data_IF_838821913965
#
_entry.id   IF_838821913965
#
_cell.length_a   1.000
_cell.length_b   1.000
_cell.length_c   1.000
_cell.angle_alpha   90.00
_cell.angle_beta   90.00
_cell.angle_gamma   90.00
#
_symmetry.space_group_name_H-M   'P 1'
#
loop_
_entity.id
_entity.type
_entity.pdbx_description
1 polymer ?
#
# COMPACT_ATOMS: atom_id res chain seq x y z
N UNK A 1 14.30 -68.94 12.33
CA UNK A 1 13.21 -67.61 12.05
C UNK A 1 14.13 -66.08 12.67
N UNK A 2 14.62 -65.83 11.87
CA UNK A 2 15.33 -64.55 11.82
C UNK A 2 15.35 -63.20 11.51
N UNK A 3 15.24 -63.91 9.79
CA UNK A 3 14.99 -63.05 9.06
C UNK A 3 13.58 -61.63 8.29
N UNK A 4 12.75 -62.18 9.14
CA UNK A 4 11.23 -60.81 9.08
C UNK A 4 11.54 -60.27 10.45
N UNK A 5 11.94 -59.86 11.37
CA UNK A 5 12.21 -59.16 12.56
C UNK A 5 13.19 -57.68 12.12
N UNK A 6 14.12 -58.61 11.21
CA UNK A 6 14.90 -57.13 10.71
C UNK A 6 14.76 -56.21 9.54
N UNK A 7 13.75 -56.81 8.90
CA UNK A 7 12.94 -55.86 7.68
C UNK A 7 12.00 -55.17 8.44
N UNK A 8 11.30 -55.57 9.48
CA UNK A 8 10.19 -54.65 10.13
C UNK A 8 10.71 -53.24 11.18
N UNK A 9 12.16 -53.69 11.33
CA UNK A 9 13.11 -52.85 12.30
C UNK A 9 13.56 -51.22 11.27
N UNK A 10 13.92 -51.73 9.81
CA UNK A 10 14.30 -50.79 8.73
C UNK A 10 13.48 -50.02 7.81
N UNK A 11 11.92 -50.66 7.90
CA UNK A 11 10.82 -49.85 7.75
C UNK A 11 10.25 -49.04 8.97
N UNK A 12 10.61 -49.00 10.33
CA UNK A 12 10.20 -48.33 11.38
C UNK A 12 11.52 -47.19 11.39
N UNK A 13 12.33 -47.44 11.11
CA UNK A 13 13.07 -46.07 11.06
C UNK A 13 13.68 -45.14 10.16
N UNK A 14 12.57 -45.54 9.04
CA UNK A 14 12.87 -44.75 7.76
C UNK A 14 11.27 -43.51 8.16
N UNK A 15 10.41 -43.85 9.12
CA UNK A 15 9.30 -42.92 9.11
C UNK A 15 9.70 -41.66 10.07
N UNK A 16 11.04 -41.79 10.63
CA UNK A 16 11.04 -40.72 11.74
C UNK A 16 12.09 -39.14 11.26
N UNK A 17 12.13 -39.46 10.35
CA UNK A 17 13.01 -38.13 9.49
C UNK A 17 12.23 -37.13 8.62
N UNK A 18 10.61 -37.38 8.83
CA UNK A 18 10.20 -36.32 7.91
C UNK A 18 9.49 -35.29 9.32
N UNK A 19 9.81 -34.89 10.52
CA UNK A 19 9.65 -33.96 11.28
C UNK A 19 10.05 -32.56 11.02
N UNK A 20 9.57 -32.03 9.85
CA UNK A 20 9.87 -30.66 9.11
C UNK A 20 9.70 -29.86 10.00
N UNK A 21 10.80 -29.00 10.93
CA UNK A 21 10.64 -28.21 11.74
C UNK A 21 10.11 -26.53 11.12
N UNK A 22 8.87 -26.15 10.94
CA UNK A 22 8.41 -25.68 10.99
C UNK A 22 9.21 -24.12 11.49
N UNK A 23 10.06 -23.37 11.10
CA UNK A 23 10.43 -22.13 12.17
C UNK A 23 9.47 -21.26 11.71
N UNK A 24 8.68 -20.67 12.72
CA UNK A 24 7.98 -19.42 12.41
C UNK A 24 8.11 -18.15 11.64
N UNK A 25 8.51 -17.84 11.12
CA UNK A 25 8.60 -16.44 10.24
C UNK A 25 9.11 -15.28 11.31
N UNK A 26 10.59 -14.88 11.22
CA UNK A 26 10.90 -13.70 12.37
C UNK A 26 10.16 -12.36 12.34
N UNK A 27 9.94 -12.16 13.41
CA UNK A 27 8.93 -10.86 13.39
C UNK A 27 9.65 -9.68 12.79
N UNK A 28 8.56 -9.48 12.24
CA UNK A 28 8.99 -7.85 10.88
C UNK A 28 9.48 -6.80 11.47
N UNK A 29 9.48 -6.43 12.79
CA UNK A 29 10.53 -5.25 13.38
C UNK A 29 12.00 -5.77 13.52
N UNK A 30 12.30 -7.21 12.95
CA UNK A 30 13.59 -7.65 12.75
C UNK A 30 13.89 -7.75 11.73
N UNK A 31 13.43 -7.59 10.65
CA UNK A 31 13.82 -7.02 9.36
C UNK A 31 14.14 -5.28 8.68
N UNK A 32 13.23 -4.90 9.68
CA UNK A 32 12.88 -3.12 9.83
C UNK A 32 14.38 -2.82 10.21
N UNK A 33 15.12 -1.81 9.49
CA UNK A 33 16.17 -0.92 9.54
C UNK A 33 16.32 0.46 9.26
N UNK A 34 17.10 1.12 10.17
CA UNK A 34 17.16 2.52 10.10
C UNK A 34 18.11 3.12 9.60
N UNK A 35 17.88 3.45 8.07
CA UNK A 35 19.32 4.03 7.63
C UNK A 35 19.14 5.34 7.39
N UNK A 36 20.58 6.13 7.82
CA UNK A 36 20.26 7.62 7.85
C UNK A 36 20.17 8.51 6.65
N UNK A 37 20.86 7.40 5.19
CA UNK A 37 19.74 8.22 3.86
C UNK A 37 18.40 7.66 3.90
N UNK A 38 17.35 8.32 3.76
CA UNK A 38 16.12 7.60 3.65
C UNK A 38 15.30 8.65 2.27
N UNK A 39 14.62 7.70 1.35
CA UNK A 39 13.89 8.46 0.62
C UNK A 39 12.79 8.96 0.78
N UNK A 40 12.28 9.05 2.05
CA UNK A 40 11.04 9.76 2.69
C UNK A 40 11.02 11.30 3.29
N UNK A 41 12.31 11.85 2.52
CA UNK A 41 12.18 13.28 3.07
C UNK A 41 12.85 14.59 1.77
N UNK A 42 12.43 15.38 1.76
CA UNK A 42 13.12 16.35 0.84
C UNK A 42 13.04 17.80 1.93
N UNK A 43 13.75 19.01 1.16
CA UNK A 43 14.12 20.28 1.77
C UNK A 43 13.23 21.38 1.23
N UNK A 44 12.62 22.25 1.77
CA UNK A 44 12.39 23.69 0.76
C UNK A 44 13.18 24.63 1.47
N UNK A 45 12.88 25.33 0.94
CA UNK A 45 13.64 26.90 1.63
C UNK A 45 12.60 28.22 2.07
N UNK A 46 11.15 27.49 1.74
CA UNK A 46 10.28 28.45 2.21
C UNK A 46 10.24 27.78 3.65
N UNK A 47 9.07 28.55 4.49
CA UNK A 47 8.60 27.82 5.34
C UNK A 47 7.27 27.14 5.81
N UNK A 48 7.35 26.10 6.79
CA UNK A 48 6.66 24.94 6.83
C UNK A 48 5.35 25.01 6.10
N UNK A 49 4.75 26.14 6.56
CA UNK A 49 2.92 26.56 6.14
C UNK A 49 3.02 26.28 4.41
N UNK A 50 3.98 27.41 3.98
CA UNK A 50 3.97 27.40 2.73
C UNK A 50 4.71 26.31 1.54
N UNK A 51 5.67 25.48 2.26
CA UNK A 51 5.92 24.12 2.25
C UNK A 51 4.76 23.10 2.01
N UNK A 52 4.68 22.82 2.56
CA UNK A 52 2.81 22.26 2.20
C UNK A 52 2.08 22.04 1.55
N UNK A 53 1.81 23.89 1.30
CA UNK A 53 1.07 24.33 -0.32
C UNK A 53 1.45 23.70 -1.38
N UNK A 54 3.01 23.87 -1.48
CA UNK A 54 3.51 23.38 -2.50
C UNK A 54 3.24 21.68 -2.52
N UNK A 55 3.30 20.51 -1.35
CA UNK A 55 2.85 19.42 -1.10
C UNK A 55 1.52 19.00 -2.10
N UNK A 56 0.44 20.70 -1.04
CA UNK A 56 -1.29 20.29 -1.94
C UNK A 56 -1.05 20.15 -3.07
N UNK A 57 -0.46 21.17 -3.78
CA UNK A 57 -0.37 21.52 -5.16
C UNK A 57 -0.28 20.30 -6.18
N UNK A 58 1.18 19.57 -5.37
CA UNK A 58 1.44 18.31 -6.08
C UNK A 58 0.60 17.35 -5.95
N UNK A 59 0.01 16.85 -5.04
CA UNK A 59 -0.78 15.87 -4.68
C UNK A 59 -2.47 16.33 -5.80
N UNK A 60 -2.74 17.44 -5.81
CA UNK A 60 -3.72 17.55 -6.49
C UNK A 60 -3.46 17.80 -8.00
N UNK A 61 -2.27 17.93 -8.88
CA UNK A 61 -1.76 17.89 -9.71
C UNK A 61 -1.74 16.51 -10.46
N UNK A 62 -1.63 15.54 -9.39
CA UNK A 62 -1.58 14.05 -9.46
C UNK A 62 -3.12 13.56 -9.29
N UNK A 63 -4.29 14.16 -9.41
CA UNK A 63 -5.24 13.91 -8.80
C UNK A 63 -6.12 13.32 -7.33
N UNK A 64 -4.94 13.38 -6.64
CA UNK A 64 -5.01 13.11 -5.38
C UNK A 64 -6.20 13.98 -4.69
N UNK A 65 -7.11 13.25 -3.89
CA UNK A 65 -8.49 14.36 -3.38
C UNK A 65 -7.86 14.61 -1.55
N UNK A 66 -7.48 15.73 -1.32
CA UNK A 66 -7.10 15.85 0.24
C UNK A 66 -8.44 16.02 1.19
N UNK A 67 -7.77 15.97 2.33
CA UNK A 67 -8.44 15.60 3.30
C UNK A 67 -8.16 16.14 4.53
N UNK A 68 -9.37 17.20 5.45
CA UNK A 68 -8.76 18.46 6.16
C UNK A 68 -8.24 19.29 6.00
N UNK A 69 -7.87 20.47 6.93
CA UNK A 69 -7.49 22.08 6.72
C UNK A 69 -6.05 22.67 7.28
N UNK A 70 -5.41 20.87 7.92
CA UNK A 70 -4.09 21.78 8.45
C UNK A 70 -3.09 22.65 7.44
N UNK A 71 -2.30 23.31 7.99
CA UNK A 71 -1.11 23.72 7.11
C UNK A 71 0.12 23.19 7.28
N UNK A 72 0.55 22.53 8.34
CA UNK A 72 1.50 21.80 8.33
C UNK A 72 1.80 20.17 8.08
N UNK A 73 0.42 19.86 7.29
CA UNK A 73 0.22 18.50 7.52
C UNK A 73 -0.70 18.44 5.86
N UNK A 74 -0.86 17.74 5.21
CA UNK A 74 -1.35 17.15 3.92
C UNK A 74 -1.96 15.91 4.24
N UNK A 75 -2.97 15.46 3.60
CA UNK A 75 -3.21 14.28 3.51
C UNK A 75 -4.13 14.13 2.31
N UNK A 76 -3.98 13.25 1.20
CA UNK A 76 -4.24 13.06 -0.22
C UNK A 76 -4.47 11.01 -0.23
N UNK A 77 -5.69 11.14 -1.06
CA UNK A 77 -6.15 9.75 -1.56
C UNK A 77 -6.48 9.73 -2.71
N UNK A 78 -5.97 8.47 -3.82
CA UNK A 78 -6.16 8.39 -4.89
C UNK A 78 -6.96 6.69 -4.78
N UNK A 79 -7.80 6.72 -5.71
CA UNK A 79 -8.70 5.50 -5.40
C UNK A 79 -8.12 4.66 -7.22
N UNK A 80 -7.75 3.86 -7.40
CA UNK A 80 -7.63 2.68 -8.33
C UNK A 80 -8.18 1.19 -8.44
N UNK A 81 -8.59 1.10 -9.26
CA UNK A 81 -9.50 0.09 -9.84
C UNK A 81 -8.84 -1.14 -10.95
N UNK A 82 -7.60 -1.76 -10.40
CA UNK A 82 -6.57 -2.12 -11.61
C UNK A 82 -7.23 -3.34 -12.03
N UNK A 83 -8.41 -4.18 -11.71
CA UNK A 83 -9.31 -5.01 -11.47
C UNK A 83 -10.90 -4.77 -11.67
N UNK A 84 -11.58 -5.56 -12.21
CA UNK A 84 -13.37 -5.42 -11.84
C UNK A 84 -13.60 -5.70 -10.73
N UNK A 85 -12.82 -6.38 -9.75
CA UNK A 85 -12.87 -7.05 -8.53
C UNK A 85 -12.24 -6.46 -7.44
N UNK A 86 -10.63 -6.04 -7.86
CA UNK A 86 -9.58 -5.11 -6.92
C UNK A 86 -9.64 -3.81 -6.93
N UNK A 87 -10.09 -3.64 -6.10
CA UNK A 87 -9.69 -1.82 -5.36
C UNK A 87 -8.40 -1.77 -4.89
N UNK A 88 -7.56 -1.06 -5.24
CA UNK A 88 -6.28 -0.49 -4.60
C UNK A 88 -6.34 1.39 -4.15
N UNK A 89 -6.32 2.09 -2.88
CA UNK A 89 -6.01 2.98 -2.62
C UNK A 89 -4.53 3.26 -2.60
N UNK A 90 -3.92 4.40 -2.64
CA UNK A 90 -2.98 5.14 -2.23
C UNK A 90 -3.28 6.35 -1.20
N UNK A 91 -2.76 5.99 -0.23
CA UNK A 91 -2.99 7.35 0.68
C UNK A 91 -1.75 8.42 0.83
N UNK A 92 -1.29 9.28 0.38
CA UNK A 92 -0.17 10.25 1.05
C UNK A 92 -0.13 11.62 2.00
N UNK A 93 0.56 10.92 2.92
CA UNK A 93 0.42 12.21 3.96
C UNK A 93 2.01 12.55 4.23
N UNK A 94 1.98 14.56 4.00
CA UNK A 94 3.81 15.53 4.11
C UNK A 94 2.95 15.75 5.20
N UNK A 95 4.03 15.97 5.99
CA UNK A 95 4.52 16.58 7.03
C UNK A 95 5.48 17.57 6.43
N UNK A 96 5.53 18.86 7.03
CA UNK A 96 6.38 19.62 6.70
C UNK A 96 6.87 20.51 8.24
N UNK A 97 7.98 20.93 8.47
CA UNK A 97 8.17 20.96 9.85
C UNK A 97 9.64 22.12 10.11
N UNK A 98 9.64 23.16 10.66
CA UNK A 98 10.70 23.68 10.32
C UNK A 98 12.54 23.20 10.50
N UNK A 99 13.01 23.59 9.56
CA UNK A 99 14.97 23.85 9.34
C UNK A 99 15.66 24.53 9.74
N UNK A 100 17.33 24.86 9.93
CA UNK A 100 18.00 25.95 9.42
C UNK A 100 17.30 26.53 8.29
N UNK A 101 17.35 26.16 7.07
CA UNK A 101 17.53 26.84 6.12
C UNK A 101 15.79 26.95 5.55
N UNK A 102 14.65 26.83 6.10
CA UNK A 102 13.33 27.07 5.55
C UNK A 102 12.72 25.59 6.60
N UNK A 103 12.46 24.90 5.54
CA UNK A 103 10.86 23.79 6.06
C UNK A 103 11.78 22.44 5.51
N UNK A 104 11.47 21.50 6.22
CA UNK A 104 11.76 19.97 5.69
C UNK A 104 10.15 19.30 5.77
N UNK A 105 10.26 18.45 4.25
CA UNK A 105 8.89 17.73 4.17
C UNK A 105 8.97 16.42 4.10
N UNK A 106 8.70 15.79 4.96
CA UNK A 106 8.16 14.45 5.12
C UNK A 106 7.16 13.65 4.54
N UNK A 107 7.20 12.77 3.43
CA UNK A 107 6.50 12.00 2.94
C UNK A 107 6.05 10.83 4.08
N UNK A 108 4.92 9.89 3.99
CA UNK A 108 4.40 8.60 3.86
C UNK A 108 3.61 8.36 2.74
N UNK A 109 3.76 7.02 2.27
CA UNK A 109 2.90 6.53 1.39
C UNK A 109 2.18 5.01 2.02
N UNK A 110 0.96 5.17 2.26
CA UNK A 110 0.68 3.78 2.15
C UNK A 110 -0.51 3.11 1.60
N UNK A 111 -0.38 1.76 0.76
CA UNK A 111 -0.96 0.96 0.06
C UNK A 111 -2.36 0.67 0.70
N UNK A 112 -3.42 0.67 0.47
CA UNK A 112 -3.91 -0.33 0.94
C UNK A 112 -4.90 -1.03 -0.34
N UNK A 113 -5.27 -2.78 -0.48
CA UNK A 113 -5.40 -3.57 -1.39
C UNK A 113 -6.90 -3.92 -0.93
N UNK A 114 -7.77 -4.20 -1.62
CA UNK A 114 -8.80 -4.63 -1.14
C UNK A 114 -9.80 -5.66 -2.98
N UNK A 115 -10.11 -6.70 -1.94
CA UNK A 115 -10.79 -7.97 -2.92
C UNK A 115 -12.29 -7.73 -2.60
N UNK A 116 -12.64 -8.47 -3.72
CA UNK A 116 -14.29 -8.68 -3.85
C UNK A 116 -14.30 -10.23 -2.66
N UNK A 117 -14.73 -10.05 -1.65
CA UNK A 117 -15.36 -11.81 -1.04
C UNK A 117 -17.04 -11.94 -1.33
N UNK A 118 -17.00 -12.98 -1.54
CA UNK A 118 -18.40 -13.51 -2.02
C UNK A 118 -19.06 -13.80 -0.55
N UNK A 119 -19.88 -13.14 -0.07
CA UNK A 119 -20.47 -13.66 1.24
C UNK A 119 -21.78 -14.10 0.89
N UNK A 120 -21.49 -15.97 1.01
CA UNK A 120 -22.65 -16.78 1.29
C UNK A 120 -23.03 -16.51 2.25
N UNK A 121 -24.83 -15.90 2.16
CA UNK A 121 -25.42 -15.99 3.69
C UNK A 121 -26.85 -17.10 3.33
N UNK A 122 -26.35 -18.28 4.15
CA UNK A 122 -27.64 -19.56 3.80
C UNK A 122 -28.68 -18.92 4.70
N UNK A 123 -29.71 -18.33 4.79
CA UNK A 123 -30.64 -18.20 5.94
C UNK A 123 -31.60 -19.05 5.05
N UNK A 124 -31.76 -20.20 6.43
CA UNK A 124 -32.71 -21.44 6.43
C UNK A 124 -33.43 -20.98 7.58
N UNK A 125 -34.95 -20.38 6.89
CA UNK A 125 -35.91 -19.99 7.74
C UNK A 125 -36.78 -21.99 8.25
N UNK A 126 -36.52 -22.50 9.35
CA UNK A 126 -36.97 -23.39 10.00
C UNK A 126 -38.78 -23.39 10.06
N UNK A 127 -40.11 -23.07 9.45
CA UNK A 127 -41.11 -22.90 9.87
C UNK A 127 -41.37 -24.36 10.67
N UNK A 128 -41.76 -24.37 11.51
CA UNK A 128 -42.17 -25.90 12.53
C UNK A 128 -43.66 -25.67 11.79
N UNK A 129 -43.88 -26.98 11.11
CA UNK A 129 -45.23 -27.56 10.58
C UNK A 129 -45.47 -27.90 9.22
N UNK A 130 -45.21 -26.76 8.27
CA UNK A 130 -45.15 -27.29 7.05
C UNK A 130 -43.71 -26.90 6.02
N UNK A 131 -43.23 -27.68 5.02
CA UNK A 131 -42.43 -28.15 4.12
C UNK A 131 -41.43 -27.26 4.19
N UNK A 132 -40.48 -27.27 4.41
CA UNK A 132 -39.26 -26.22 4.17
C UNK A 132 -39.74 -25.68 2.93
N UNK A 133 -39.59 -24.44 2.40
CA UNK A 133 -39.55 -23.75 1.06
C UNK A 133 -38.38 -23.36 0.76
N UNK A 134 -36.87 -23.59 0.18
CA UNK A 134 -36.13 -23.20 -0.12
C UNK A 134 -36.10 -22.51 -1.15
N UNK A 135 -35.80 -21.02 -0.99
CA UNK A 135 -35.98 -20.41 -2.06
C UNK A 135 -34.27 -20.20 -2.58
N UNK A 136 -34.61 -20.22 -3.37
CA UNK A 136 -32.73 -20.29 -3.75
C UNK A 136 -32.63 -18.79 -4.58
N UNK A 137 -32.75 -17.95 -3.76
CA UNK A 137 -32.04 -16.14 -3.92
C UNK A 137 -30.76 -16.36 -3.14
N UNK A 138 -29.91 -16.81 -4.06
CA UNK A 138 -28.55 -16.26 -4.25
C UNK A 138 -28.03 -15.34 -4.18
N UNK A 139 -28.43 -14.13 -3.39
CA UNK A 139 -28.09 -12.74 -2.99
C UNK A 139 -26.38 -13.11 -3.27
N UNK A 140 -25.40 -12.91 -3.96
CA UNK A 140 -24.14 -12.87 -3.83
C UNK A 140 -24.45 -10.99 -3.56
N UNK A 141 -23.73 -11.34 -1.87
CA UNK A 141 -23.61 -10.06 -1.77
C UNK A 141 -21.95 -9.92 -1.43
N UNK A 142 -21.49 -9.42 -2.74
CA UNK A 142 -20.29 -9.48 -3.15
C UNK A 142 -19.83 -7.95 -2.34
N UNK A 143 -18.65 -7.97 -1.45
CA UNK A 143 -18.06 -7.06 -0.43
C UNK A 143 -16.69 -7.04 -0.53
N UNK A 144 -16.44 -5.35 -1.41
CA UNK A 144 -15.05 -5.17 -0.90
C UNK A 144 -14.47 -5.34 0.44
N UNK A 145 -13.58 -6.31 0.69
CA UNK A 145 -12.90 -6.04 1.86
C UNK A 145 -11.42 -5.88 2.27
N UNK A 146 -10.63 -5.51 2.73
CA UNK A 146 -9.72 -5.11 2.83
C UNK A 146 -8.51 -6.17 2.54
N UNK A 147 -7.47 -6.50 2.28
CA UNK A 147 -7.11 -8.04 2.04
C UNK A 147 -5.73 -7.84 2.57
N UNK A 148 -4.89 -6.48 2.27
CA UNK A 148 -3.74 -5.91 2.54
C UNK A 148 -3.74 -4.63 2.94
N UNK A 149 -2.50 -4.06 3.48
CA UNK A 149 -2.01 -2.62 3.61
C UNK A 149 -0.47 -2.80 3.75
N UNK A 150 0.16 -1.91 3.37
CA UNK A 150 1.97 -1.88 3.32
C UNK A 150 2.38 -0.44 3.27
N UNK A 151 3.52 0.30 3.80
CA UNK A 151 4.23 1.32 3.60
C UNK A 151 4.87 0.99 1.99
N UNK A 152 4.60 1.76 1.18
CA UNK A 152 5.28 2.30 0.13
C UNK A 152 6.76 2.04 0.43
N UNK A 153 7.51 1.44 0.09
CA UNK A 153 8.96 1.83 0.75
C UNK A 153 10.05 2.08 -1.17
N UNK A 154 9.71 1.91 -2.18
CA UNK A 154 10.15 2.41 -3.48
C UNK A 154 10.89 3.83 -3.25
N UNK A 155 11.74 3.80 -3.36
CA UNK A 155 12.54 4.91 -3.36
C UNK A 155 12.36 6.09 -4.49
N UNK A 156 11.82 5.34 -5.72
CA UNK A 156 11.32 5.96 -7.16
C UNK A 156 10.37 6.46 -6.74
N UNK A 157 9.19 6.03 -5.88
CA UNK A 157 7.86 6.73 -5.75
C UNK A 157 8.27 8.17 -5.33
N UNK A 158 9.05 8.39 -4.07
CA UNK A 158 9.03 9.57 -3.35
C UNK A 158 9.77 10.68 -3.91
N UNK A 159 10.49 9.78 -4.81
CA UNK A 159 11.83 10.90 -5.72
C UNK A 159 10.94 11.49 -6.91
N UNK A 160 9.96 10.59 -7.61
CA UNK A 160 8.66 11.33 -8.70
C UNK A 160 8.21 12.51 -7.64
N UNK A 161 7.20 12.31 -6.49
CA UNK A 161 6.70 12.96 -5.77
C UNK A 161 7.17 14.48 -5.41
N UNK A 162 8.31 14.10 -5.10
CA UNK A 162 9.28 15.28 -4.08
C UNK A 162 9.89 15.94 -5.71
N UNK A 163 9.99 15.47 -6.52
CA UNK A 163 10.40 16.13 -7.97
C UNK A 163 9.21 17.25 -8.52
N UNK A 164 8.13 16.60 -8.36
CA UNK A 164 7.00 17.70 -8.49
C UNK A 164 6.71 19.00 -7.52
N UNK A 165 7.11 18.50 -6.38
CA UNK A 165 7.39 19.71 -5.40
C UNK A 165 8.13 20.76 -5.34
N UNK A 166 9.62 20.13 -5.74
CA UNK A 166 10.61 20.90 -5.90
C UNK A 166 10.54 21.99 -7.28
N UNK A 167 9.99 21.28 -8.50
CA UNK A 167 9.27 22.01 -9.58
C UNK A 167 8.66 23.03 -9.29
N UNK A 168 7.91 23.55 -8.27
CA UNK A 168 6.72 24.38 -7.51
C UNK A 168 7.19 25.20 -7.04
N UNK A 169 8.06 24.45 -6.01
CA UNK A 169 9.06 25.29 -5.03
C UNK A 169 9.89 26.31 -6.02
N UNK A 170 10.02 26.04 -7.03
CA UNK A 170 11.19 26.81 -8.30
C UNK A 170 12.61 26.18 -7.92
N UNK A 171 13.12 25.49 -6.99
CA UNK A 171 14.34 25.03 -6.74
C UNK A 171 14.80 23.89 -7.52
N UNK A 172 13.90 23.61 -8.55
CA UNK A 172 14.22 22.77 -9.76
C UNK A 172 13.86 23.67 -10.83
N UNK A 173 15.03 24.62 -11.37
CA UNK A 173 14.67 25.43 -12.73
C UNK A 173 15.27 24.11 -13.34
N UNK A 174 14.85 23.40 -13.92
CA UNK A 174 15.51 22.07 -14.75
C UNK A 174 14.53 23.18 -16.30
N UNK A 175 15.74 23.75 -16.83
CA UNK A 175 15.43 23.57 -18.48
C UNK A 175 14.71 22.99 -18.99
N UNK A 176 13.63 23.51 -19.57
CA UNK A 176 12.58 22.52 -20.26
C UNK A 176 12.63 23.34 -21.45
N UNK A 177 13.25 23.66 -22.67
CA UNK A 177 13.18 24.10 -23.52
C UNK A 177 11.93 24.02 -24.38
N UNK A 178 11.58 25.46 -24.77
CA UNK A 178 10.37 25.63 -25.15
C UNK A 178 10.07 25.17 -26.57
N UNK A 179 9.08 24.78 -26.40
CA UNK A 179 8.36 24.05 -28.36
C UNK A 179 8.02 25.14 -28.70
N UNK A 180 9.03 25.57 -29.54
CA UNK A 180 9.30 26.89 -30.45
C UNK A 180 10.12 26.65 -31.47
N UNK A 181 10.58 26.45 -32.80
CA UNK A 181 10.43 25.79 -33.80
C UNK A 181 11.11 25.82 -34.82
N UNK A 182 10.79 24.76 -35.97
CA UNK A 182 11.39 24.80 -37.53
C UNK A 182 11.59 23.14 -38.02
N UNK A 183 10.07 22.81 -38.06
CA UNK A 183 10.07 22.04 -39.45
C UNK A 183 8.96 22.56 -40.18
N UNK A 184 8.64 23.36 -41.39
CA UNK A 184 8.41 23.39 -42.23
C UNK A 184 9.32 24.11 -43.68
N UNK A 185 9.97 23.23 -44.15
CA UNK A 185 10.46 23.82 -46.04
C UNK A 185 10.39 22.21 -45.92
#
# INVERSE_FOLDING_TARGET
MPRAARRLLFAALSGLLAAGCATPPPAVYQSESFQRETPFVTWSTREPADACELGKRALLSQGYRLDGSDTVRVRGEKLFQPRPDEGVTLNITLVCLPSNVGAVIYANALQTRYALKSASTSTGVSVAGIGSISLPWSADKEALVKIGEETVTDPGFYRRLFALVEVLDGTRVDSVDLYSGGVER
#
